data_IF_216753341557
#
_entry.id   IF_216753341557
#
_cell.length_a   1.000
_cell.length_b   1.000
_cell.length_c   1.000
_cell.angle_alpha   90.00
_cell.angle_beta   90.00
_cell.angle_gamma   90.00
#
_symmetry.space_group_name_H-M   'P 1'
#
loop_
_entity.id
_entity.type
_entity.pdbx_description
1 polymer ?
#
# COMPACT_ATOMS: atom_id res chain seq x y z
N UNK A 1 17.98 -2.41 -4.48
CA UNK A 1 16.20 -2.64 -5.07
C UNK A 1 15.38 -3.25 -3.08
N UNK A 2 14.27 -2.52 -2.38
CA UNK A 2 13.94 -3.96 -1.64
C UNK A 2 12.25 -3.68 -1.65
N UNK A 3 11.43 -5.20 -1.07
CA UNK A 3 10.64 -5.41 -0.97
C UNK A 3 9.60 -4.62 0.33
N UNK A 4 8.32 -3.81 -0.30
CA UNK A 4 7.62 -3.59 0.63
C UNK A 4 6.54 -4.00 0.90
N UNK A 5 6.57 -4.85 2.60
CA UNK A 5 5.40 -5.74 2.32
C UNK A 5 4.36 -5.10 3.50
N UNK A 6 2.87 -4.92 2.87
CA UNK A 6 2.16 -4.26 3.77
C UNK A 6 0.72 -4.99 4.21
N UNK A 7 0.68 -5.68 5.12
CA UNK A 7 -0.66 -6.42 5.37
C UNK A 7 -2.06 -5.76 5.39
N UNK A 8 -2.86 -5.32 5.26
CA UNK A 8 -3.83 -4.51 5.13
C UNK A 8 -5.67 -5.40 5.12
N UNK A 9 -5.80 -5.50 7.00
CA UNK A 9 -7.18 -5.95 7.06
C UNK A 9 -8.27 -4.67 6.52
N UNK A 10 -9.18 -5.13 5.50
CA UNK A 10 -10.25 -3.80 5.43
C UNK A 10 -11.94 -4.68 5.84
N UNK A 11 -12.47 -3.39 6.32
CA UNK A 11 -13.53 -3.45 7.25
C UNK A 11 -14.30 -4.43 6.01
N UNK A 12 -15.06 -5.24 6.36
CA UNK A 12 -16.28 -6.91 5.65
C UNK A 12 -17.05 -5.61 4.65
N UNK A 13 -17.49 -5.79 3.58
CA UNK A 13 -18.17 -5.00 2.90
C UNK A 13 -18.28 -3.63 2.48
N UNK A 14 -16.67 -3.90 2.80
CA UNK A 14 -16.28 -2.42 1.78
C UNK A 14 -14.79 -2.73 1.06
N UNK A 15 -14.35 -4.02 0.81
CA UNK A 15 -13.48 -4.71 -0.53
C UNK A 15 -13.75 -3.57 -1.96
N UNK A 16 -14.57 -4.00 -2.23
CA UNK A 16 -15.02 -3.32 -4.03
C UNK A 16 -14.28 -1.94 -3.48
N UNK A 17 -14.85 -1.43 -2.70
CA UNK A 17 -14.60 0.32 -2.12
C UNK A 17 -13.33 0.68 -2.22
N UNK A 18 -12.60 -0.15 -1.19
CA UNK A 18 -11.25 -0.26 -1.08
C UNK A 18 -10.47 -0.30 -2.56
N UNK A 19 -11.15 -1.42 -3.48
CA UNK A 19 -10.27 -1.33 -4.62
C UNK A 19 -10.48 -0.25 -5.38
N UNK A 20 -11.64 -0.22 -5.25
CA UNK A 20 -11.72 1.63 -6.14
C UNK A 20 -10.74 2.70 -5.70
N UNK A 21 -10.63 2.69 -4.86
CA UNK A 21 -9.85 4.08 -3.67
C UNK A 21 -7.85 3.22 -4.14
N UNK A 22 -7.87 2.51 -3.80
CA UNK A 22 -6.66 1.81 -4.30
C UNK A 22 -6.24 2.03 -6.07
N UNK A 23 -7.31 1.99 -6.74
CA UNK A 23 -7.09 2.39 -8.32
C UNK A 23 -6.86 3.78 -8.84
N UNK A 24 -7.53 4.67 -7.90
CA UNK A 24 -7.49 6.58 -7.91
C UNK A 24 -6.63 6.65 -6.97
N UNK A 25 -5.85 5.98 -6.21
CA UNK A 25 -4.51 6.56 -5.14
C UNK A 25 -3.36 6.12 -5.69
N UNK A 26 -3.30 5.19 -6.34
CA UNK A 26 -1.51 4.60 -6.96
C UNK A 26 -0.59 5.15 -7.56
N UNK A 27 -1.34 6.51 -8.44
CA UNK A 27 -0.55 7.00 -9.03
C UNK A 27 0.43 7.93 -7.99
N UNK A 28 -0.27 8.12 -6.56
CA UNK A 28 0.48 9.08 -5.71
C UNK A 28 1.44 8.14 -5.12
N UNK A 29 1.74 6.95 -5.44
CA UNK A 29 2.67 6.35 -4.82
C UNK A 29 3.69 6.31 -6.57
N UNK A 30 3.30 5.76 -7.41
CA UNK A 30 3.79 5.84 -8.71
C UNK A 30 4.73 6.74 -8.96
N UNK A 31 4.33 7.66 -8.24
CA UNK A 31 4.82 8.85 -8.96
C UNK A 31 6.14 9.17 -7.61
N UNK A 32 6.26 9.06 -6.66
CA UNK A 32 7.49 8.74 -6.05
C UNK A 32 8.23 8.72 -6.57
N UNK A 33 9.86 9.23 -5.98
CA UNK A 33 11.22 9.09 -6.56
C UNK A 33 11.52 8.07 -5.60
N UNK A 34 12.57 7.05 -6.43
CA UNK A 34 12.67 5.94 -6.18
C UNK A 34 11.94 4.12 -6.39
N UNK A 35 10.36 4.85 -6.61
CA UNK A 35 9.15 3.95 -6.89
C UNK A 35 9.68 3.14 -8.13
N UNK A 36 9.81 1.98 -8.41
CA UNK A 36 9.77 0.70 -8.79
C UNK A 36 8.41 -0.12 -9.53
N UNK A 37 7.83 -1.02 -8.81
CA UNK A 37 6.69 -1.26 -9.25
C UNK A 37 6.15 -1.26 -7.92
N UNK A 38 4.51 -1.68 -7.95
CA UNK A 38 3.44 -2.04 -7.07
C UNK A 38 2.29 -2.96 -7.87
N UNK A 39 1.50 -3.89 -7.00
CA UNK A 39 0.36 -4.70 -7.29
C UNK A 39 0.00 -4.38 -5.61
N UNK A 40 -1.36 -4.84 -5.60
CA UNK A 40 -2.73 -4.94 -4.64
C UNK A 40 -3.06 -6.56 -4.30
N UNK A 41 -3.02 -7.27 -3.72
CA UNK A 41 -3.43 -8.70 -3.60
C UNK A 41 -4.56 -8.97 -2.96
N UNK A 42 -5.24 -9.21 -3.02
CA UNK A 42 -6.71 -9.53 -2.10
C UNK A 42 -6.28 -11.33 -1.96
N UNK A 43 -6.66 -11.32 -0.68
CA UNK A 43 -7.02 -13.24 0.11
C UNK A 43 -7.67 -13.72 -0.64
N UNK A 44 -7.65 -14.95 -0.82
CA UNK A 44 -8.47 -16.04 -1.77
C UNK A 44 -9.31 -16.57 -0.66
N UNK A 45 -8.28 -17.36 0.55
CA UNK A 45 -8.93 -17.51 2.16
C UNK A 45 -9.82 -16.37 2.68
N UNK A 46 -9.74 -15.36 3.01
CA UNK A 46 -9.68 -14.32 3.29
C UNK A 46 -9.98 -13.14 2.74
N UNK A 47 -11.27 -12.91 2.03
CA UNK A 47 -10.95 -12.01 1.00
C UNK A 47 -11.46 -10.26 1.70
N UNK A 48 -11.20 -10.51 3.02
CA UNK A 48 -11.28 -8.94 3.50
C UNK A 48 -9.50 -8.38 4.12
N UNK A 49 -8.43 -9.68 3.63
CA UNK A 49 -7.13 -8.91 4.01
C UNK A 49 -6.77 -9.00 2.35
N UNK A 50 -5.92 -7.99 2.67
CA UNK A 50 -5.18 -7.43 1.44
C UNK A 50 -3.82 -7.15 1.13
N UNK A 51 -2.76 -7.85 0.47
CA UNK A 51 -1.22 -7.63 0.74
C UNK A 51 -0.81 -6.42 -0.51
N UNK A 52 -0.06 -5.24 -0.04
CA UNK A 52 0.24 -4.26 -0.86
C UNK A 52 1.55 -5.06 -0.80
N UNK A 53 1.95 -4.77 -2.55
CA UNK A 53 3.85 -4.90 -2.82
C UNK A 53 4.11 -4.24 -3.56
N UNK A 54 5.17 -3.12 -2.93
CA UNK A 54 5.73 -2.11 -3.74
C UNK A 54 7.59 -2.58 -3.49
N UNK A 55 8.02 -2.12 -4.54
CA UNK A 55 8.99 -2.23 -5.07
C UNK A 55 9.79 -0.96 -4.77
N UNK A 56 10.98 -0.46 -4.29
CA UNK A 56 11.57 0.84 -4.06
C UNK A 56 13.21 0.61 -4.08
N UNK A 57 13.69 1.72 -4.68
CA UNK A 57 15.42 1.49 -4.77
C UNK A 57 15.39 1.55 -3.60
N UNK A 58 15.42 2.10 -2.23
CA UNK A 58 15.64 1.84 -1.41
C UNK A 58 14.57 2.18 -0.32
N UNK A 59 14.76 1.52 1.27
CA UNK A 59 14.14 2.03 2.52
C UNK A 59 13.63 3.50 2.67
N UNK A 60 15.05 3.98 2.63
CA UNK A 60 14.76 5.57 1.92
C UNK A 60 13.53 6.45 1.57
N UNK A 61 13.01 5.58 0.28
CA UNK A 61 12.93 5.99 -0.81
C UNK A 61 11.07 5.95 -0.14
N UNK A 62 10.88 4.45 0.52
CA UNK A 62 9.52 4.87 0.99
C UNK A 62 9.73 6.01 2.32
N UNK A 63 10.22 5.92 2.86
CA UNK A 63 10.37 7.02 4.40
C UNK A 63 10.21 8.24 3.74
N UNK A 64 10.54 8.58 2.58
CA UNK A 64 10.51 9.86 1.92
C UNK A 64 9.08 10.17 1.49
N UNK A 65 8.26 9.04 0.78
CA UNK A 65 7.32 8.98 0.31
C UNK A 65 5.99 9.67 1.56
N UNK A 66 6.54 8.04 2.79
CA UNK A 66 5.55 8.59 4.02
C UNK A 66 5.93 9.82 4.62
N UNK A 67 6.82 10.60 4.82
CA UNK A 67 7.04 11.82 4.89
C UNK A 67 5.92 13.06 4.15
N UNK A 68 5.87 12.86 2.89
CA UNK A 68 5.75 13.58 1.71
C UNK A 68 4.13 14.32 1.95
N UNK A 69 3.15 14.94 1.20
CA UNK A 69 1.41 15.54 1.16
C UNK A 69 0.94 14.30 0.18
N UNK A 70 1.80 13.59 -0.75
CA UNK A 70 1.18 12.69 -1.34
C UNK A 70 1.12 11.48 -0.38
N UNK A 71 1.76 11.50 0.53
CA UNK A 71 1.37 10.30 1.26
C UNK A 71 -0.28 10.52 2.14
N UNK A 72 0.13 11.39 2.36
CA UNK A 72 -1.67 12.33 3.13
C UNK A 72 -2.74 11.86 2.12
N UNK A 73 -2.68 11.93 0.70
CA UNK A 73 -3.50 12.12 -0.02
C UNK A 73 -3.63 10.74 -0.29
N UNK A 74 -2.76 9.60 -0.17
CA UNK A 74 -3.21 8.29 -0.15
C UNK A 74 -3.82 7.60 1.10
N UNK A 75 -2.98 7.94 2.04
CA UNK A 75 -3.98 7.87 3.25
C UNK A 75 -5.05 8.04 3.62
N UNK A 76 -6.10 9.09 2.85
CA UNK A 76 -7.03 9.68 2.72
C UNK A 76 -8.11 8.84 2.10
N UNK A 77 -7.81 8.32 0.92
CA UNK A 77 -8.17 7.36 -0.06
C UNK A 77 -8.41 5.82 0.29
N UNK A 78 -7.38 5.28 0.83
CA UNK A 78 -7.20 3.81 1.63
C UNK A 78 -7.40 4.05 2.45
N UNK A 79 -7.29 4.36 3.15
CA UNK A 79 -7.38 4.53 5.24
C UNK A 79 -8.84 4.50 5.94
N UNK A 80 -9.71 4.77 5.28
CA UNK A 80 -10.93 4.92 5.72
C UNK A 80 -11.66 3.20 5.60
N UNK A 81 -10.66 2.49 4.75
CA UNK A 81 -11.19 1.55 4.81
C UNK A 81 -10.39 0.36 5.51
N UNK A 82 -9.31 0.80 5.97
CA UNK A 82 -8.90 -0.55 7.29
C UNK A 82 -9.63 -0.78 8.30
N UNK A 83 -9.76 -1.77 8.60
CA UNK A 83 -10.29 -2.50 9.98
C UNK A 83 -9.31 -2.47 11.06
N UNK A 84 -7.74 -2.02 10.86
CA UNK A 84 -6.97 -2.09 11.90
C UNK A 84 -5.72 -1.09 11.37
N UNK A 85 -4.38 -1.38 12.28
CA UNK A 85 -3.42 -0.27 11.30
C UNK A 85 -2.88 -1.67 10.39
N UNK A 86 -2.19 -0.72 9.26
CA UNK A 86 -1.49 -1.62 8.61
C UNK A 86 -0.45 -2.46 9.39
N UNK A 87 0.33 -3.16 8.53
CA UNK A 87 1.72 -3.63 9.30
C UNK A 87 2.44 -3.98 7.74
N UNK A 88 3.44 -3.05 8.08
CA UNK A 88 4.14 -2.72 7.35
C UNK A 88 5.58 -3.17 7.22
N UNK A 89 6.72 -4.18 6.63
CA UNK A 89 7.47 -4.35 6.65
C UNK A 89 8.38 -4.09 5.51
N UNK A 90 9.89 -4.42 4.91
CA UNK A 90 10.82 -4.34 4.20
C UNK A 90 11.58 -5.25 4.50
N UNK A 91 12.11 -6.04 2.99
CA UNK A 91 12.22 -7.47 2.65
C UNK A 91 13.32 -7.10 1.58
N UNK A 92 14.74 -7.78 1.83
CA UNK A 92 15.82 -7.97 0.49
C UNK A 92 15.66 -9.03 0.13
N UNK A 93 15.96 -9.44 -1.34
CA UNK A 93 16.09 -10.74 -2.02
C UNK A 93 16.94 -11.72 -0.89
N UNK A 94 16.81 -12.76 -1.22
CA UNK A 94 17.74 -14.37 -0.64
C UNK A 94 18.81 -14.27 -1.37
#
# INVERSE_FOLDING_TARGET
MILEVALLDVTPGTEQAFRDAYAQGRGLVEASSGWRSMRMTQGIETPTRFVLLVEWDAVASHEAFRASDAFGKWRALVGPHFAGPPRVEHFNDV
#
